data_IF_249408727596
#
_entry.id   IF_249408727596
#
_cell.length_a   1.000
_cell.length_b   1.000
_cell.length_c   1.000
_cell.angle_alpha   90.00
_cell.angle_beta   90.00
_cell.angle_gamma   90.00
#
_symmetry.space_group_name_H-M   'P 1'
#
loop_
_entity.id
_entity.type
_entity.pdbx_description
1 polymer ?
#
# COMPACT_ATOMS: atom_id res chain seq x y z
N UNK A 1 12.87 -4.30 -3.93
CA UNK A 1 12.80 -2.67 -3.86
C UNK A 1 11.40 -1.69 -3.39
N UNK A 2 11.62 -0.65 -2.83
CA UNK A 2 10.62 0.24 -2.18
C UNK A 2 10.56 1.31 -2.86
N UNK A 3 9.83 1.83 -2.84
CA UNK A 3 8.84 3.07 -3.26
C UNK A 3 8.11 3.89 -2.01
N UNK A 4 8.19 5.38 -2.60
CA UNK A 4 6.75 6.04 -1.73
C UNK A 4 6.09 6.75 -2.78
N UNK A 5 4.71 6.17 -2.56
CA UNK A 5 3.61 6.80 -3.34
C UNK A 5 2.61 7.84 -3.08
N UNK A 6 3.04 9.16 -3.94
CA UNK A 6 2.39 10.45 -3.10
C UNK A 6 0.83 10.36 -4.04
N UNK A 7 -0.64 10.83 -3.13
CA UNK A 7 -1.18 10.80 -3.85
C UNK A 7 -2.38 11.76 -4.05
N UNK A 8 -2.59 12.89 -5.21
CA UNK A 8 -3.38 13.97 -4.62
C UNK A 8 -4.77 14.52 -4.59
N UNK A 9 -5.20 14.62 -3.96
CA UNK A 9 -7.12 14.65 -4.01
C UNK A 9 -7.03 15.81 -4.81
N UNK A 10 -8.55 16.08 -5.86
CA UNK A 10 -9.03 16.96 -6.47
C UNK A 10 -9.55 17.77 -5.37
N UNK A 11 -9.78 17.60 -3.94
CA UNK A 11 -10.19 18.35 -3.08
C UNK A 11 -9.30 18.87 -1.97
N UNK A 12 -8.07 19.12 -2.32
CA UNK A 12 -6.87 19.29 -1.31
C UNK A 12 -6.73 18.78 -0.47
N UNK A 13 -8.01 17.24 0.53
CA UNK A 13 -7.99 16.66 1.25
C UNK A 13 -8.38 15.79 1.03
N UNK A 14 -7.80 14.45 1.89
CA UNK A 14 -8.92 13.09 2.30
C UNK A 14 -9.36 12.76 3.11
N UNK A 15 -10.51 12.58 3.36
CA UNK A 15 -11.40 12.04 4.42
C UNK A 15 -11.62 10.55 4.49
N UNK A 16 -11.56 9.50 5.55
CA UNK A 16 -10.73 8.48 5.33
C UNK A 16 -11.11 7.96 6.97
N UNK A 17 -12.08 6.68 7.08
CA UNK A 17 -12.61 6.14 8.27
C UNK A 17 -10.86 5.28 8.64
N UNK A 18 -11.32 5.39 9.92
CA UNK A 18 -10.24 4.51 10.69
C UNK A 18 -9.39 3.14 10.26
N UNK A 19 -10.35 2.55 9.72
CA UNK A 19 -10.05 1.43 8.82
C UNK A 19 -9.86 1.08 7.15
N UNK A 20 -8.78 2.66 6.79
CA UNK A 20 -8.81 2.75 5.50
C UNK A 20 -7.73 2.06 4.69
N UNK A 21 -6.93 0.81 5.26
CA UNK A 21 -6.48 0.12 4.30
C UNK A 21 -6.54 -0.76 3.17
N UNK A 22 -8.20 -1.20 3.14
CA UNK A 22 -8.80 -1.83 2.07
C UNK A 22 -8.78 -0.65 0.84
N UNK A 23 -9.18 0.16 1.38
CA UNK A 23 -8.82 1.60 0.18
C UNK A 23 -7.55 1.79 -0.40
N UNK A 24 -6.76 1.81 0.25
CA UNK A 24 -5.41 1.97 -0.27
C UNK A 24 -5.04 0.51 -0.82
N UNK A 25 -4.75 -0.18 -0.49
CA UNK A 25 -5.21 -1.68 -1.15
C UNK A 25 -5.91 -2.04 -2.13
N UNK A 26 -7.35 -1.53 -2.27
CA UNK A 26 -8.27 -1.26 -3.47
C UNK A 26 -7.11 -0.16 -4.85
N UNK A 27 -6.46 0.47 -4.07
CA UNK A 27 -5.93 1.78 -5.27
C UNK A 27 -4.81 0.89 -5.97
N UNK A 28 -3.82 0.24 -5.23
CA UNK A 28 -3.10 -0.36 -5.41
C UNK A 28 -3.53 -1.48 -6.46
N UNK A 29 -4.31 -2.44 -5.74
CA UNK A 29 -4.72 -3.44 -6.86
C UNK A 29 -5.21 -3.56 -8.10
N UNK A 30 -5.60 -1.90 -8.02
CA UNK A 30 -6.50 -1.61 -9.19
C UNK A 30 -5.28 -1.11 -10.14
N UNK A 31 -4.37 -0.72 -9.83
CA UNK A 31 -3.12 -0.55 -10.77
C UNK A 31 -2.33 -2.16 -11.05
N UNK A 32 -2.44 -2.95 -10.47
CA UNK A 32 -1.87 -4.21 -10.43
C UNK A 32 -1.93 -4.68 -12.16
N UNK A 33 -0.78 -4.88 -13.44
CA UNK A 33 -1.06 -5.73 -14.37
C UNK A 33 -1.63 -7.37 -14.27
N UNK A 34 -2.56 -7.71 -14.78
CA UNK A 34 -3.71 -8.71 -15.00
C UNK A 34 -2.35 -10.03 -15.54
N UNK A 35 -1.52 -9.69 -16.22
CA UNK A 35 -0.62 -10.48 -16.77
C UNK A 35 0.39 -10.72 -15.75
N UNK A 36 1.02 -10.28 -14.43
CA UNK A 36 1.72 -10.24 -13.48
C UNK A 36 2.15 -11.31 -13.00
N UNK A 37 3.20 -12.06 -13.20
CA UNK A 37 3.64 -13.06 -12.53
C UNK A 37 3.95 -13.40 -11.05
N UNK A 38 3.59 -13.59 -10.48
CA UNK A 38 3.15 -13.97 -8.92
C UNK A 38 4.18 -14.78 -8.39
N UNK A 39 6.10 -14.63 -8.34
CA UNK A 39 6.87 -15.68 -7.72
C UNK A 39 6.59 -16.17 -6.32
N UNK A 40 5.45 -16.49 -5.78
CA UNK A 40 5.13 -16.78 -4.67
C UNK A 40 4.47 -18.01 -4.30
N UNK A 41 4.41 -18.72 -5.41
CA UNK A 41 4.14 -20.47 -5.24
C UNK A 41 4.47 -20.75 -3.88
N UNK A 42 3.57 -21.05 -3.08
CA UNK A 42 3.81 -21.68 -1.50
C UNK A 42 3.26 -23.16 -2.19
N UNK A 43 3.49 -24.05 -2.30
CA UNK A 43 3.29 -25.57 -2.43
C UNK A 43 3.09 -25.94 -1.47
N UNK A 44 1.94 -26.52 -0.78
CA UNK A 44 2.01 -27.34 0.47
C UNK A 44 0.96 -26.38 1.22
N UNK A 45 1.14 -24.84 1.48
CA UNK A 45 0.12 -24.02 2.33
C UNK A 45 -1.26 -23.60 2.14
N UNK A 46 -2.36 -23.59 2.96
CA UNK A 46 -3.49 -23.11 2.66
C UNK A 46 -3.85 -22.27 2.33
N UNK A 47 -2.71 -20.60 1.92
CA UNK A 47 -2.79 -19.71 0.91
C UNK A 47 -1.41 -19.88 -0.04
N UNK A 48 -2.42 -20.21 -1.49
CA UNK A 48 -1.84 -21.14 -2.36
C UNK A 48 -0.70 -20.12 -3.12
N UNK A 49 -0.89 -18.95 -3.07
CA UNK A 49 0.21 -18.21 -3.22
C UNK A 49 0.38 -16.66 -2.40
N UNK A 50 1.38 -16.16 -2.08
CA UNK A 50 2.01 -15.01 -1.36
C UNK A 50 2.05 -13.75 -2.31
N UNK A 51 1.07 -12.94 -2.14
CA UNK A 51 1.38 -11.61 -2.21
C UNK A 51 2.50 -10.56 -1.83
N UNK A 52 3.59 -11.10 -2.47
CA UNK A 52 4.57 -10.36 -1.75
C UNK A 52 4.81 -9.26 -2.01
N UNK A 53 4.11 -8.45 -1.66
CA UNK A 53 4.67 -6.55 -1.04
C UNK A 53 3.76 -6.58 0.00
N UNK A 54 4.25 -5.47 0.51
CA UNK A 54 3.38 -4.79 1.61
C UNK A 54 3.77 -3.20 1.77
N UNK A 55 2.96 -2.45 2.31
CA UNK A 55 2.79 -0.92 2.09
C UNK A 55 2.86 -0.30 3.64
N UNK A 56 3.11 0.82 3.91
CA UNK A 56 2.81 1.51 5.28
C UNK A 56 1.93 1.68 5.74
N UNK A 57 1.22 2.73 6.91
CA UNK A 57 0.13 3.51 7.25
C UNK A 57 0.04 4.63 6.14
N UNK A 58 -1.17 5.31 6.05
CA UNK A 58 -0.82 6.72 5.32
C UNK A 58 -0.16 8.16 6.19
N UNK A 59 0.69 9.01 5.50
CA UNK A 59 1.17 9.73 5.99
C UNK A 59 0.68 10.81 5.34
N UNK A 60 0.38 12.42 5.91
CA UNK A 60 0.39 13.75 5.79
C UNK A 60 0.56 14.56 6.09
N UNK A 61 1.28 15.90 6.04
CA UNK A 61 1.30 17.05 6.48
C UNK A 61 0.23 17.63 7.57
N UNK A 62 -0.61 17.12 7.43
CA UNK A 62 -1.68 17.38 8.83
C UNK A 62 -2.12 16.67 8.70
N UNK A 63 -2.92 15.67 9.74
CA UNK A 63 -3.66 14.58 10.18
C UNK A 63 -4.83 15.09 11.25
N UNK A 64 -6.08 15.45 11.33
CA UNK A 64 -6.98 15.87 12.17
C UNK A 64 -7.87 14.39 12.69
N UNK A 65 -8.08 13.93 13.79
CA UNK A 65 -9.10 13.07 14.02
C UNK A 65 -10.89 13.61 14.32
N UNK A 66 -11.32 13.24 13.75
CA UNK A 66 -12.91 13.76 14.20
C UNK A 66 -13.57 12.51 14.54
N UNK A 67 -14.19 12.38 15.73
CA UNK A 67 -14.80 11.22 16.53
C UNK A 67 -16.16 11.44 15.83
N UNK A 68 -16.95 10.21 14.91
CA UNK A 68 -18.28 10.30 14.66
C UNK A 68 -19.01 9.64 16.06
N UNK A 69 -20.01 10.70 16.30
CA UNK A 69 -21.09 9.86 17.61
C UNK A 69 -21.96 9.31 16.32
N UNK A 70 -22.29 8.04 17.62
CA UNK A 70 -23.23 7.07 17.02
C UNK A 70 -24.24 7.55 16.26
N UNK A 71 -24.80 6.77 15.23
CA UNK A 71 -26.55 7.39 14.53
C UNK A 71 -27.40 6.85 15.31
N UNK A 72 -28.78 8.26 15.60
CA UNK A 72 -29.66 8.07 16.49
C UNK A 72 -30.30 6.73 15.91
N UNK A 73 -30.65 5.34 16.86
CA UNK A 73 -31.29 4.01 16.64
C UNK A 73 -30.29 3.03 16.45
N UNK A 74 -28.58 3.24 16.40
CA UNK A 74 -28.30 2.17 16.68
C UNK A 74 -27.39 1.98 17.82
N UNK A 75 -27.46 0.81 18.17
CA UNK A 75 -26.57 0.55 19.07
C UNK A 75 -25.32 0.70 19.69
N UNK A 76 -24.57 1.75 19.83
CA UNK A 76 -22.91 1.91 20.37
C UNK A 76 -22.24 0.47 20.60
N UNK A 77 -21.52 -0.48 19.55
CA UNK A 77 -20.49 -1.48 19.64
C UNK A 77 -19.28 -1.09 21.10
N UNK A 78 -19.83 -0.01 21.42
CA UNK A 78 -18.76 0.39 22.96
C UNK A 78 -17.02 0.85 21.76
N UNK A 79 -17.42 0.94 20.63
CA UNK A 79 -16.18 1.61 19.59
C UNK A 79 -16.26 3.03 19.66
N UNK A 80 -15.41 3.78 19.80
CA UNK A 80 -14.83 5.14 19.13
C UNK A 80 -15.25 5.36 17.48
N UNK A 81 -15.66 5.37 16.75
CA UNK A 81 -15.87 5.41 15.63
C UNK A 81 -15.02 6.76 14.92
N UNK A 82 -14.14 7.27 14.00
CA UNK A 82 -13.46 8.10 13.76
C UNK A 82 -13.10 8.53 12.53
N UNK A 83 -13.65 9.64 11.69
CA UNK A 83 -12.71 9.78 10.72
C UNK A 83 -11.07 10.67 10.75
N UNK A 84 -10.57 10.37 9.30
CA UNK A 84 -8.94 11.33 9.38
C UNK A 84 -9.33 12.08 7.99
N UNK A 85 -9.07 13.36 9.07
CA UNK A 85 -8.93 14.59 7.43
C UNK A 85 -7.40 14.38 7.23
N UNK A 86 -7.16 14.33 6.33
CA UNK A 86 -5.87 14.12 6.48
C UNK A 86 -5.79 15.50 4.84
N UNK A 87 -4.61 16.43 4.73
CA UNK A 87 -4.03 17.17 4.06
C UNK A 87 -3.07 16.64 2.77
N UNK A 88 -3.35 16.94 1.52
CA UNK A 88 -3.16 16.80 0.42
C UNK A 88 -1.90 17.41 -0.23
N UNK A 89 -0.90 16.15 -0.56
CA UNK A 89 -0.62 15.19 -0.58
C UNK A 89 -0.57 14.12 0.42
N UNK A 90 -1.58 12.93 0.70
CA UNK A 90 -0.99 11.89 1.33
C UNK A 90 0.00 10.84 0.42
N UNK A 91 0.53 10.55 1.61
CA UNK A 91 1.62 9.51 0.81
C UNK A 91 1.69 8.17 1.56
N UNK A 92 2.31 6.76 1.17
CA UNK A 92 2.50 6.13 1.56
C UNK A 92 4.02 5.14 1.44
N UNK A 93 4.50 4.39 1.98
CA UNK A 93 5.69 3.47 1.74
C UNK A 93 5.18 2.18 1.05
N UNK A 94 5.39 1.68 -0.32
CA UNK A 94 5.42 0.61 -0.95
C UNK A 94 6.75 -0.29 -0.71
N UNK A 95 6.50 -1.71 -0.42
CA UNK A 95 7.83 -2.43 -0.82
C UNK A 95 7.01 -3.91 -1.18
N UNK A 96 8.37 -4.60 -2.50
CA UNK A 96 7.80 -5.98 -2.49
C UNK A 96 9.79 -6.22 -2.74
N UNK A 97 9.89 -7.50 -2.93
CA UNK A 97 11.31 -8.12 -3.59
C UNK A 97 11.41 -8.59 -4.67
N UNK A 98 9.87 -8.20 -5.49
CA UNK A 98 10.37 -8.02 -7.12
C UNK A 98 10.39 -6.83 -7.32
N UNK A 99 11.34 -6.54 -8.38
CA UNK A 99 11.42 -5.00 -8.36
C UNK A 99 10.79 -5.08 -10.44
N UNK A 100 10.73 -5.92 -10.80
CA UNK A 100 9.75 -5.91 -11.81
C UNK A 100 8.46 -5.64 -11.50
N UNK A 101 7.66 -6.19 -10.12
CA UNK A 101 6.49 -5.63 -9.80
C UNK A 101 6.34 -4.25 -9.85
N UNK A 102 7.29 -3.48 -8.99
CA UNK A 102 7.11 -2.11 -8.95
C UNK A 102 7.40 -1.28 -10.43
N UNK A 103 8.26 -1.81 -10.96
CA UNK A 103 8.55 -1.32 -12.26
C UNK A 103 7.11 -1.20 -13.51
N UNK A 104 6.28 -2.53 -13.14
CA UNK A 104 5.33 -2.64 -13.92
C UNK A 104 4.03 -2.03 -13.61
N UNK A 105 4.02 -1.30 -11.81
CA UNK A 105 2.88 -1.03 -11.43
C UNK A 105 3.47 0.42 -11.11
N UNK A 106 3.90 1.17 -11.69
CA UNK A 106 4.54 2.43 -11.54
C UNK A 106 3.69 3.69 -12.34
N UNK A 107 4.35 2.66 -14.10
CA UNK A 107 3.92 3.30 -15.00
C UNK A 107 1.97 4.09 -14.49
N UNK A 108 1.38 2.28 -14.31
CA UNK A 108 -0.06 2.69 -13.93
C UNK A 108 -0.57 3.04 -12.95
N UNK A 109 0.71 3.38 -11.90
CA UNK A 109 -0.08 4.41 -10.83
C UNK A 109 -0.29 5.78 -11.51
N UNK A 110 1.16 6.38 -12.34
CA UNK A 110 1.19 7.77 -12.80
C UNK A 110 -0.01 8.02 -13.97
N UNK A 111 -0.74 6.64 -14.51
CA UNK A 111 -1.15 7.42 -15.79
C UNK A 111 -2.57 7.04 -15.46
N UNK A 112 -3.28 6.58 -14.51
CA UNK A 112 -4.30 6.06 -14.20
C UNK A 112 -5.18 7.02 -13.79
N UNK A 113 -6.40 6.88 -14.48
CA UNK A 113 -7.27 8.19 -14.02
C UNK A 113 -8.36 7.58 -13.53
N UNK A 114 -9.48 8.62 -12.99
CA UNK A 114 -10.95 8.07 -12.22
C UNK A 114 -10.04 7.13 -11.20
N UNK A 115 -8.76 6.83 -10.62
CA UNK A 115 -8.37 6.53 -9.38
C UNK A 115 -9.41 6.87 -8.13
N UNK A 116 -9.64 6.36 -6.78
CA UNK A 116 -10.72 6.89 -5.75
C UNK A 116 -10.07 6.25 -4.47
N UNK A 117 -9.66 7.24 -3.83
CA UNK A 117 -9.13 6.48 -2.18
C UNK A 117 -10.66 6.78 -1.84
N UNK A 118 -11.26 5.43 -0.84
CA UNK A 118 -12.72 6.03 -0.68
C UNK A 118 -13.67 6.72 -1.77
N UNK A 119 -14.40 7.75 -1.03
CA UNK A 119 -15.15 8.82 -1.81
C UNK A 119 -13.84 9.47 -2.37
N UNK A 120 -12.80 9.84 -2.44
CA UNK A 120 -11.52 10.74 -2.49
C UNK A 120 -11.08 10.52 -4.13
N UNK A 121 -11.48 11.55 -4.73
CA UNK A 121 -11.12 11.38 -6.16
C UNK A 121 -9.52 11.88 -6.29
N UNK A 122 -8.88 10.72 -6.75
CA UNK A 122 -7.36 10.98 -6.51
C UNK A 122 -7.46 12.07 -8.14
N UNK A 123 -6.51 13.16 -8.20
CA UNK A 123 -6.49 14.54 -9.22
C UNK A 123 -4.90 13.62 -9.83
N UNK A 124 -3.47 13.20 -8.86
CA UNK A 124 -2.48 12.55 -9.48
C UNK A 124 -1.98 11.61 -8.47
N UNK A 125 -0.99 10.75 -9.19
CA UNK A 125 -0.22 9.98 -8.07
C UNK A 125 1.04 10.36 -8.92
N UNK A 126 2.31 10.77 -7.84
CA UNK A 126 3.49 10.55 -8.02
C UNK A 126 4.22 9.66 -7.49
N UNK A 127 5.11 8.53 -8.17
CA UNK A 127 5.98 7.71 -7.50
C UNK A 127 7.51 8.40 -7.10
N UNK A 128 8.05 8.34 -5.98
CA UNK A 128 9.69 8.30 -5.70
C UNK A 128 10.24 7.56 -5.34
N UNK A 129 11.52 7.29 -5.77
CA UNK A 129 12.24 5.98 -4.94
C UNK A 129 12.57 6.25 -3.50
N UNK A 130 12.10 5.15 -2.66
CA UNK A 130 12.24 5.45 -1.16
C UNK A 130 13.91 5.76 -1.53
N UNK A 131 14.25 6.10 -0.18
CA UNK A 131 15.75 6.36 0.56
C UNK A 131 16.30 5.10 0.28
N UNK A 132 17.83 5.34 -0.18
CA UNK A 132 18.61 4.03 -0.57
C UNK A 132 19.36 3.51 0.96
N UNK A 133 18.62 2.49 1.50
CA UNK A 133 19.24 1.80 2.75
C UNK A 133 20.18 0.72 2.52
N UNK A 134 21.56 0.86 3.25
CA UNK A 134 22.48 0.55 3.15
C UNK A 134 22.14 -1.22 3.70
N UNK A 135 21.83 -2.27 3.06
CA UNK A 135 21.40 -3.79 4.11
C UNK A 135 22.90 -4.50 4.07
N UNK A 136 23.11 -4.78 5.08
CA UNK A 136 24.84 -6.11 4.66
C UNK A 136 23.59 -7.30 3.97
N UNK A 137 24.51 -8.04 3.36
CA UNK A 137 24.28 -9.14 2.39
C UNK A 137 24.94 -10.44 3.20
N UNK A 138 25.02 -10.68 4.21
CA UNK A 138 25.99 -11.71 4.90
C UNK A 138 25.99 -11.86 6.00
N UNK A 139 26.21 -12.69 6.83
CA UNK A 139 26.27 -12.98 7.84
C UNK A 139 25.72 -12.26 8.97
N UNK A 140 25.25 -12.93 10.63
CA UNK A 140 24.42 -12.65 11.54
C UNK A 140 24.16 -11.07 12.30
N UNK A 141 22.88 -10.57 11.87
CA UNK A 141 22.64 -8.86 12.12
C UNK A 141 21.51 -8.71 13.31
N UNK A 142 21.69 -7.87 13.92
CA UNK A 142 21.17 -7.18 14.50
C UNK A 142 20.45 -6.12 14.81
N UNK A 143 19.11 -5.28 14.29
CA UNK A 143 19.19 -4.62 13.91
C UNK A 143 17.78 -4.09 14.84
N UNK A 144 17.90 -2.37 15.33
CA UNK A 144 16.84 -2.04 16.03
C UNK A 144 15.34 -1.37 15.20
N UNK A 145 14.82 -2.00 14.72
CA UNK A 145 13.53 -1.62 13.81
C UNK A 145 12.08 -1.06 14.45
N UNK A 146 11.67 0.05 13.62
CA UNK A 146 10.43 0.70 13.44
C UNK A 146 9.25 -0.11 12.87
N UNK A 147 7.79 -0.80 13.30
CA UNK A 147 7.02 -0.62 12.40
C UNK A 147 6.44 0.67 11.95
N UNK A 148 6.40 0.51 10.50
CA UNK A 148 5.58 1.71 9.66
C UNK A 148 4.50 0.80 9.48
N UNK A 149 4.11 -0.12 9.70
CA UNK A 149 2.43 -0.67 9.59
C UNK A 149 2.62 -1.97 10.16
N UNK A 150 1.45 -2.10 11.03
CA UNK A 150 1.76 -3.25 12.21
C UNK A 150 1.78 -4.25 11.96
N UNK A 151 2.21 -5.25 12.40
CA UNK A 151 2.99 -6.57 12.45
C UNK A 151 1.27 -7.71 13.17
N UNK A 152 1.23 -8.43 12.25
CA UNK A 152 0.25 -8.94 12.58
C UNK A 152 0.49 -10.47 12.23
N UNK A 153 0.06 -11.71 13.45
CA UNK A 153 0.57 -13.18 13.66
C UNK A 153 -0.62 -13.81 13.87
N UNK A 154 -1.25 -14.86 13.52
CA UNK A 154 -2.30 -15.37 13.69
C UNK A 154 -2.36 -16.79 13.69
N UNK A 155 -3.49 -17.58 14.23
CA UNK A 155 -3.60 -19.17 14.21
C UNK A 155 -5.60 -18.85 13.64
N UNK A 156 -5.84 -19.72 12.41
CA UNK A 156 -7.12 -19.72 12.59
C UNK A 156 -7.56 -21.00 13.64
N UNK A 157 -8.60 -20.65 14.28
CA UNK A 157 -9.01 -21.14 15.59
C UNK A 157 -9.61 -22.67 15.38
N UNK A 158 -10.28 -22.81 13.49
CA UNK A 158 -10.37 -23.69 13.02
C UNK A 158 -10.10 -23.35 11.26
N UNK A 159 -10.17 -24.76 10.98
CA UNK A 159 -10.46 -24.81 9.56
C UNK A 159 -11.75 -24.05 8.80
N UNK A 160 -12.72 -24.40 9.33
CA UNK A 160 -13.79 -24.12 8.95
C UNK A 160 -14.74 -22.44 9.52
N UNK A 161 -14.01 -22.54 10.69
CA UNK A 161 -14.19 -20.90 10.84
C UNK A 161 -13.77 -19.76 10.52
N UNK A 162 -14.09 -18.33 10.12
CA UNK A 162 -13.47 -17.02 9.61
C UNK A 162 -12.78 -16.48 10.92
N UNK A 163 -12.67 -17.19 12.27
CA UNK A 163 -12.02 -16.63 13.31
C UNK A 163 -10.64 -16.78 13.61
N UNK A 164 -10.03 -15.57 13.68
CA UNK A 164 -8.17 -15.94 13.85
C UNK A 164 -7.69 -15.25 15.24
N UNK A 165 -7.32 -16.07 16.21
CA UNK A 165 -6.60 -15.85 17.38
C UNK A 165 -5.38 -15.35 16.78
N UNK A 166 -4.91 -13.47 17.45
CA UNK A 166 -4.52 -12.99 16.91
C UNK A 166 -3.23 -12.98 18.23
N UNK A 167 -1.38 -12.65 18.08
CA UNK A 167 -0.84 -13.04 19.01
C UNK A 167 -0.11 -11.94 19.21
N UNK A 168 0.12 -10.99 20.88
CA UNK A 168 0.88 -9.72 21.01
C UNK A 168 1.92 -9.95 21.18
N UNK A 169 2.98 -9.25 20.89
CA UNK A 169 4.81 -9.07 21.24
C UNK A 169 5.21 -9.52 22.35
N UNK A 170 4.03 -9.77 23.44
CA UNK A 170 4.77 -10.44 24.57
C UNK A 170 3.94 -11.73 24.84
N UNK A 171 3.81 -12.06 23.74
CA UNK A 171 2.89 -13.83 24.01
C UNK A 171 4.19 -14.30 23.47
N UNK A 172 4.54 -15.42 24.23
CA UNK A 172 5.28 -16.54 23.85
C UNK A 172 6.09 -17.55 22.48
N UNK A 173 4.48 -17.27 21.81
CA UNK A 173 4.07 -17.61 20.70
C UNK A 173 4.38 -16.76 19.04
N UNK A 174 5.09 -15.47 19.83
CA UNK A 174 4.72 -14.19 18.78
C UNK A 174 5.68 -14.38 17.87
N UNK A 175 6.84 -14.62 18.61
CA UNK A 175 8.56 -14.07 17.77
C UNK A 175 8.62 -15.87 16.87
N UNK A 176 8.11 -17.09 17.67
CA UNK A 176 7.84 -18.42 16.34
C UNK A 176 6.89 -18.05 15.30
N UNK A 177 6.11 -17.63 15.38
CA UNK A 177 4.77 -17.39 14.47
C UNK A 177 5.01 -16.17 13.21
N UNK A 178 5.96 -15.29 13.69
CA UNK A 178 6.80 -14.35 12.80
C UNK A 178 7.58 -15.35 12.24
N UNK A 179 9.02 -16.12 12.80
CA UNK A 179 9.65 -16.85 11.47
C UNK A 179 9.19 -17.79 11.00
N UNK A 180 8.08 -18.87 11.55
CA UNK A 180 7.10 -19.62 10.63
C UNK A 180 6.38 -19.02 9.27
N UNK A 181 6.08 -18.12 9.69
CA UNK A 181 5.81 -16.60 8.15
C UNK A 181 6.92 -16.85 7.42
N UNK A 182 7.76 -16.17 8.13
CA UNK A 182 8.76 -15.94 7.22
C UNK A 182 10.01 -16.91 6.28
N UNK A 183 10.37 -17.92 7.03
CA UNK A 183 10.43 -19.00 6.09
C UNK A 183 9.76 -19.39 5.27
N UNK A 184 8.43 -19.44 4.93
CA UNK A 184 7.05 -19.91 4.49
C UNK A 184 7.47 -18.88 3.21
N UNK A 185 7.44 -17.31 3.15
CA UNK A 185 7.83 -16.64 2.59
C UNK A 185 9.17 -16.52 1.79
N UNK A 186 9.92 -16.98 2.58
CA UNK A 186 10.78 -17.13 1.91
C UNK A 186 11.15 -18.17 0.75
N UNK A 187 10.75 -19.27 1.30
CA UNK A 187 10.57 -20.99 0.15
C UNK A 187 9.83 -19.87 -0.81
N UNK A 188 8.53 -19.95 -0.30
CA UNK A 188 7.56 -18.91 -1.89
C UNK A 188 8.53 -18.22 -2.85
N UNK A 189 9.09 -17.25 -2.35
CA UNK A 189 9.81 -16.31 -3.05
C UNK A 189 11.02 -17.30 -3.79
N UNK A 190 11.96 -17.78 -3.11
CA UNK A 190 13.43 -18.47 -3.63
C UNK A 190 13.22 -19.63 -4.14
N UNK A 191 12.31 -20.99 -3.62
CA UNK A 191 11.65 -22.31 -3.95
C UNK A 191 13.35 -22.44 -2.70
N UNK A 192 14.52 -21.98 -2.00
CA UNK A 192 15.24 -22.47 -1.47
C UNK A 192 14.88 -22.30 0.43
N UNK A 193 15.59 -23.25 0.96
CA UNK A 193 15.60 -23.04 2.13
C UNK A 193 16.34 -22.11 2.87
N UNK A 194 15.24 -21.39 4.19
CA UNK A 194 15.45 -19.99 4.78
C UNK A 194 16.45 -19.90 5.61
N UNK A 195 17.70 -19.26 5.67
CA UNK A 195 18.70 -19.19 7.00
C UNK A 195 18.09 -18.42 7.96
N UNK A 196 17.35 -19.74 8.91
CA UNK A 196 16.75 -19.21 9.83
C UNK A 196 17.31 -18.78 11.05
N UNK A 197 18.33 -19.48 10.96
CA UNK A 197 19.52 -20.03 12.36
C UNK A 197 19.82 -18.74 12.99
N UNK A 198 19.87 -18.39 14.36
CA UNK A 198 19.98 -17.08 15.08
C UNK A 198 18.55 -15.98 15.07
N UNK A 199 17.47 -16.63 13.86
CA UNK A 199 16.26 -15.73 13.78
C UNK A 199 15.67 -15.21 15.29
N UNK A 200 15.60 -14.09 15.77
CA UNK A 200 14.92 -13.60 17.06
C UNK A 200 13.81 -12.40 16.66
N UNK A 201 13.01 -12.15 17.08
CA UNK A 201 12.11 -10.71 17.29
C UNK A 201 11.97 -10.50 18.90
N UNK A 202 12.04 -9.42 19.13
CA UNK A 202 11.29 -8.99 20.36
C UNK A 202 10.75 -7.88 20.47
N UNK A 203 9.87 -7.01 21.42
CA UNK A 203 9.62 -5.86 21.67
C UNK A 203 10.24 -5.41 22.36
N UNK A 204 10.70 -3.62 22.29
CA UNK A 204 11.47 -3.06 22.81
C UNK A 204 10.48 -1.99 23.60
N UNK A 205 9.49 -1.94 23.12
CA UNK A 205 8.42 -0.67 23.80
C UNK A 205 8.16 -1.58 25.32
N UNK A 206 7.72 -1.12 26.12
CA UNK A 206 7.38 -1.63 27.60
C UNK A 206 5.65 -1.99 27.50
N UNK A 207 5.31 -1.53 26.05
CA UNK A 207 3.65 -1.72 26.19
C UNK A 207 3.89 -1.49 24.51
N UNK A 208 2.91 -2.92 23.74
CA UNK A 208 2.88 -2.82 22.11
C UNK A 208 1.81 -2.43 22.08
N UNK A 209 1.77 -1.50 21.29
CA UNK A 209 0.28 -0.39 20.85
C UNK A 209 -0.11 -1.47 19.95
N UNK A 210 -1.50 -1.92 20.64
CA UNK A 210 -2.32 -2.18 19.28
C UNK A 210 -3.35 -1.56 18.57
N UNK A 211 -2.78 -1.95 17.00
CA UNK A 211 -3.62 -1.61 15.78
C UNK A 211 -5.05 -2.53 15.74
N UNK A 212 -5.92 -1.93 15.87
CA UNK A 212 -7.24 -2.90 15.34
C UNK A 212 -7.42 -2.30 13.71
N UNK A 213 -7.67 -3.19 12.84
CA UNK A 213 -8.25 -2.68 11.49
C UNK A 213 -9.05 -3.37 10.65
N UNK A 214 -10.45 -3.26 10.63
CA UNK A 214 -11.54 -3.77 10.00
C UNK A 214 -11.06 -3.78 8.54
N UNK A 215 -10.86 -4.72 7.92
CA UNK A 215 -11.23 -5.44 6.57
C UNK A 215 -12.39 -6.43 5.96
N UNK A 216 -13.34 -5.44 5.27
CA UNK A 216 -14.47 -5.99 5.20
C UNK A 216 -15.14 -6.82 6.41
N UNK A 217 -15.34 -5.67 7.16
CA UNK A 217 -16.06 -6.41 8.56
C UNK A 217 -15.79 -7.30 9.48
N UNK A 218 -14.37 -7.83 8.88
CA UNK A 218 -13.50 -8.81 9.82
C UNK A 218 -12.23 -7.98 10.61
N UNK A 219 -12.23 -7.70 11.88
CA UNK A 219 -11.63 -7.02 12.39
C UNK A 219 -10.25 -7.92 12.35
N UNK A 220 -8.81 -7.35 11.98
CA UNK A 220 -7.45 -7.40 12.11
C UNK A 220 -6.70 -6.91 12.99
N UNK A 221 -6.27 -7.65 13.94
CA UNK A 221 -5.24 -7.12 15.10
C UNK A 221 -3.47 -7.27 14.61
N UNK A 222 -3.08 -6.12 14.54
CA UNK A 222 -1.52 -6.21 14.46
C UNK A 222 -0.95 -5.22 15.62
N UNK A 223 -0.04 -4.86 15.89
CA UNK A 223 0.72 -4.47 16.55
C UNK A 223 1.91 -3.73 16.07
N UNK A 224 2.03 -2.42 16.41
CA UNK A 224 2.83 -1.32 16.03
C UNK A 224 3.90 -1.03 17.47
N UNK A 225 5.22 -0.69 17.14
CA UNK A 225 6.32 -0.65 18.17
C UNK A 225 7.31 -0.44 17.54
N UNK A 226 8.43 -0.33 18.62
CA UNK A 226 9.88 -0.44 18.47
C UNK A 226 10.49 -2.38 19.09
N UNK A 227 11.12 -2.83 17.74
CA UNK A 227 11.88 -4.14 18.19
C UNK A 227 12.90 -3.89 18.26
N UNK A 228 13.51 -5.30 18.43
CA UNK A 228 14.99 -5.89 18.13
C UNK A 228 14.68 -7.34 17.47
N UNK A 229 15.79 -6.92 15.93
CA UNK A 229 15.36 -8.18 15.38
C UNK A 229 16.61 -8.79 14.85
N UNK A 230 16.69 -9.67 15.28
CA UNK A 230 18.15 -10.74 14.53
C UNK A 230 18.18 -11.19 13.82
N UNK A 231 18.63 -11.65 12.66
CA UNK A 231 18.91 -12.76 11.95
C UNK A 231 20.06 -12.66 10.78
N UNK A 232 19.85 -13.95 10.21
CA UNK A 232 20.86 -13.64 8.50
C UNK A 232 20.37 -12.70 7.70
N UNK A 233 21.59 -12.15 7.50
CA UNK A 233 20.87 -10.55 6.84
C UNK A 233 20.57 -11.10 5.35
N UNK A 234 20.30 -11.84 4.70
CA UNK A 234 19.47 -12.43 3.61
C UNK A 234 18.35 -12.44 3.61
N UNK A 235 17.78 -13.48 4.75
CA UNK A 235 16.55 -12.95 5.39
C UNK A 235 15.97 -12.30 5.65
N UNK A 236 16.54 -11.37 6.56
CA UNK A 236 16.43 -9.67 7.10
C UNK A 236 15.99 -8.79 6.06
N UNK A 237 17.11 -8.62 5.08
CA UNK A 237 16.88 -8.00 3.73
C UNK A 237 15.22 -8.49 2.85
N UNK A 238 15.07 -9.93 3.01
CA UNK A 238 14.21 -10.10 2.30
C UNK A 238 12.66 -9.80 2.82
N UNK A 239 12.81 -9.64 4.43
CA UNK A 239 11.57 -9.01 5.10
C UNK A 239 11.47 -7.95 5.24
N UNK A 240 13.12 -7.27 5.25
CA UNK A 240 12.48 -5.69 4.80
C UNK A 240 11.60 -5.16 3.60
N UNK A 241 11.52 -6.00 2.73
CA UNK A 241 11.24 -5.61 1.50
C UNK A 241 9.70 -6.34 1.15
N UNK A 242 9.53 -7.57 2.10
CA UNK A 242 7.74 -8.33 1.84
C UNK A 242 7.10 -8.44 3.26
N UNK A 243 8.30 -7.88 4.15
CA UNK A 243 6.99 -7.44 5.69
C UNK A 243 7.20 -8.60 6.58
N UNK A 244 7.20 -8.40 7.76
CA UNK A 244 7.23 -9.19 8.69
C UNK A 244 5.32 -9.88 9.12
N UNK A 245 5.41 -10.75 9.56
CA UNK A 245 4.35 -11.35 9.86
C UNK A 245 3.17 -12.48 8.60
N UNK A 246 1.95 -11.84 8.40
CA UNK A 246 1.00 -12.15 7.59
C UNK A 246 0.32 -10.97 7.26
N UNK A 247 -0.68 -11.37 6.21
CA UNK A 247 -1.47 -9.80 5.53
C UNK A 247 -0.71 -9.03 4.79
N UNK A 248 0.59 -8.87 4.89
CA UNK A 248 1.34 -7.74 4.16
C UNK A 248 1.02 -7.19 2.97
N UNK A 249 0.65 -7.91 1.86
CA UNK A 249 -0.56 -6.99 0.67
C UNK A 249 -1.84 -6.19 1.30
N UNK A 250 -2.33 -6.68 2.53
CA UNK A 250 -3.33 -5.29 3.41
C UNK A 250 -2.73 -4.77 4.11
N UNK A 251 -1.40 -3.95 3.85
CA UNK A 251 -0.92 -2.95 4.54
C UNK A 251 -0.49 -3.35 6.19
N UNK A 252 -0.06 -4.75 6.50
CA UNK A 252 0.80 -4.83 7.28
C UNK A 252 2.21 -5.62 7.60
N UNK A 253 2.92 -5.49 8.48
CA UNK A 253 4.29 -6.00 8.50
C UNK A 253 5.25 -5.14 8.21
N UNK A 254 4.97 -3.75 7.71
CA UNK A 254 6.13 -2.93 6.84
C UNK A 254 6.96 -2.59 8.13
N UNK A 255 8.28 -2.24 7.90
CA UNK A 255 9.37 -1.67 8.84
C UNK A 255 10.45 -1.06 8.24
N UNK A 256 11.03 0.31 9.25
CA UNK A 256 12.35 0.89 8.94
C UNK A 256 12.73 -0.08 10.09
N UNK A 257 14.46 0.60 9.60
CA UNK A 257 15.33 0.43 10.35
C UNK A 257 16.08 1.96 11.72
N UNK A 258 15.66 1.33 12.42
CA UNK A 258 16.02 2.50 13.31
C UNK A 258 17.54 2.45 13.49
N UNK A 259 18.02 3.86 13.20
CA UNK A 259 19.51 3.97 13.60
C UNK A 259 19.92 4.38 15.28
N UNK A 260 21.58 4.24 15.49
CA UNK A 260 21.81 3.84 16.84
C UNK A 260 21.56 5.19 17.41
N UNK A 261 20.76 5.24 18.09
CA UNK A 261 21.08 6.45 19.08
C UNK A 261 19.38 7.32 18.81
N UNK A 262 18.83 7.12 17.84
CA UNK A 262 17.60 8.21 17.85
C UNK A 262 16.02 8.15 18.47
N UNK A 263 15.84 9.47 19.35
CA UNK A 263 15.04 9.35 19.90
C UNK A 263 13.61 9.51 19.06
N UNK A 264 12.55 9.31 19.42
CA UNK A 264 11.00 9.84 18.55
C UNK A 264 11.22 10.83 17.78
N UNK A 265 11.68 12.07 18.24
CA UNK A 265 11.42 13.06 18.19
C UNK A 265 12.59 13.49 16.90
N UNK A 266 13.17 12.78 16.12
CA UNK A 266 13.98 12.68 15.22
C UNK A 266 13.45 12.19 14.16
N UNK A 267 13.23 11.16 14.07
CA UNK A 267 12.45 9.95 13.13
C UNK A 267 10.83 10.57 12.73
N UNK A 268 10.46 11.50 13.53
CA UNK A 268 9.18 12.47 13.37
C UNK A 268 9.58 13.12 11.96
N UNK A 269 10.85 13.96 12.01
CA UNK A 269 11.19 15.38 11.74
C UNK A 269 11.80 14.87 10.23
N UNK A 270 12.84 13.39 10.42
CA UNK A 270 12.60 12.70 9.00
C UNK A 270 11.35 12.93 7.73
N UNK A 271 10.42 12.59 8.65
CA UNK A 271 9.32 12.23 7.75
C UNK A 271 8.41 13.32 6.91
N UNK A 272 8.60 14.39 8.21
CA UNK A 272 8.57 15.51 7.74
C UNK A 272 9.59 16.54 6.52
N UNK A 273 10.95 16.02 6.85
CA UNK A 273 12.26 16.47 5.91
C UNK A 273 12.41 15.96 4.74
N UNK A 274 12.10 14.62 5.13
CA UNK A 274 11.25 13.88 3.19
C UNK A 274 10.13 14.38 2.47
N UNK A 275 9.63 15.72 2.90
CA UNK A 275 8.93 16.32 2.42
C UNK A 275 9.12 17.78 1.82
N UNK A 276 10.66 18.58 2.44
CA UNK A 276 11.22 19.44 2.07
C UNK A 276 12.27 19.51 1.19
N UNK A 277 13.32 18.25 1.38
CA UNK A 277 14.07 18.28 0.08
C UNK A 277 13.36 18.25 -1.21
N UNK A 278 12.51 16.89 -1.54
CA UNK A 278 12.03 16.91 -2.67
C UNK A 278 11.43 17.82 -3.39
N UNK A 279 11.14 19.07 -2.61
CA UNK A 279 10.80 20.37 -3.36
C UNK A 279 11.73 21.19 -3.89
N UNK A 280 13.02 21.14 -3.58
CA UNK A 280 14.55 21.70 -4.45
C UNK A 280 14.14 21.14 -6.08
N UNK A 281 13.95 22.19 -6.81
CA UNK A 281 14.67 22.00 -7.75
C UNK A 281 16.29 21.86 -8.39
N UNK A 282 16.91 21.61 -8.80
CA UNK A 282 18.10 21.45 -9.24
C UNK A 282 17.81 23.46 -9.30
N UNK A 283 18.66 24.04 -8.93
CA UNK A 283 19.37 25.42 -9.24
C UNK A 283 20.18 25.43 -10.69
N UNK A 284 19.57 25.38 -11.78
CA UNK A 284 20.32 25.57 -13.16
C UNK A 284 21.31 26.37 -12.74
N UNK A 285 22.66 25.41 -13.16
CA UNK A 285 23.74 26.23 -13.30
C UNK A 285 23.96 27.37 -14.24
N UNK A 286 23.90 28.28 -13.45
CA UNK A 286 24.10 29.85 -14.44
C UNK A 286 25.35 29.46 -15.44
N UNK A 287 25.09 29.56 -16.34
CA UNK A 287 26.10 29.08 -17.81
C UNK A 287 27.42 30.26 -17.71
N UNK A 288 28.67 30.43 -17.54
CA UNK A 288 30.02 31.20 -17.48
C UNK A 288 29.49 31.80 -18.91
N UNK A 289 29.46 33.22 -18.90
CA UNK A 289 29.50 33.75 -20.13
C UNK A 289 30.84 34.04 -20.69
N UNK A 290 31.48 32.83 -21.47
CA UNK A 290 32.69 32.83 -21.87
C UNK A 290 32.69 33.90 -23.57
N UNK A 291 33.25 34.63 -22.83
CA UNK A 291 33.73 36.31 -23.99
C UNK A 291 34.75 35.73 -25.22
N UNK A 292 34.51 34.41 -26.11
CA UNK A 292 35.55 34.53 -27.66
C UNK A 292 35.09 34.76 -28.40
N UNK A 293 35.69 35.94 -29.25
CA UNK A 293 35.29 36.49 -30.57
C UNK A 293 35.74 35.48 -31.81
N UNK A 294 35.32 35.29 -32.51
CA UNK A 294 35.61 35.10 -33.61
C UNK A 294 35.86 35.52 -34.62
N UNK A 295 37.50 36.13 -35.38
CA UNK A 295 37.76 37.40 -35.96
C UNK A 295 37.26 37.24 -37.36
N UNK A 296 36.87 38.28 -37.94
CA UNK A 296 36.41 38.70 -39.80
C UNK A 296 37.07 38.82 -40.35
N UNK A 297 37.63 38.76 -41.33
CA UNK A 297 38.15 39.43 -42.50
C UNK A 297 37.74 40.21 -43.69
N UNK A 298 37.59 41.39 -43.59
CA UNK A 298 36.72 42.07 -44.51
C UNK A 298 37.22 41.32 -46.15
N UNK A 299 35.88 41.98 -46.78
CA UNK A 299 35.56 42.09 -48.38
C UNK A 299 34.49 43.01 -48.93
N UNK A 300 34.44 43.89 -49.53
CA UNK A 300 33.95 45.13 -49.90
C UNK A 300 32.27 44.11 -50.93
N UNK A 301 31.19 45.70 -50.16
CA UNK A 301 30.34 46.28 -51.11
C UNK A 301 29.80 45.58 -52.28
N UNK A 302 28.13 45.80 -52.16
CA UNK A 302 27.18 46.14 -53.51
C UNK A 302 25.87 45.87 -53.20
N UNK A 303 24.82 46.41 -52.85
CA UNK A 303 23.88 47.28 -53.48
C UNK A 303 22.93 46.29 -54.09
N UNK A 304 21.55 46.62 -53.80
CA UNK A 304 20.20 46.22 -55.04
C UNK A 304 19.76 45.21 -53.67
N UNK A 305 18.70 46.16 -53.09
CA UNK A 305 16.61 46.33 -53.88
C UNK A 305 16.11 45.40 -54.05
N UNK A 306 14.84 45.69 -54.32
CA UNK A 306 13.78 44.78 -54.43
C UNK A 306 13.25 44.15 -53.25
N UNK A 307 12.48 43.30 -52.67
CA UNK A 307 11.11 43.85 -53.04
C UNK A 307 10.39 43.34 -53.61
N UNK A 308 9.24 42.98 -52.94
CA UNK A 308 7.71 41.89 -53.21
C UNK A 308 6.90 41.59 -52.49
N UNK A 309 5.75 41.23 -52.15
CA UNK A 309 4.23 41.41 -51.73
C UNK A 309 3.65 40.54 -51.88
N UNK A 310 2.32 39.81 -51.18
CA UNK A 310 0.53 39.14 -52.17
C UNK A 310 1.21 37.96 -52.61
N UNK A 311 0.40 36.68 -52.79
CA UNK A 311 -0.69 36.68 -52.11
C UNK A 311 -1.23 35.55 -52.35
N UNK A 312 -2.78 34.83 -51.04
CA UNK A 312 -3.98 34.31 -52.04
C UNK A 312 -3.66 32.26 -51.44
N UNK A 313 -5.18 32.04 -50.33
CA UNK A 313 -6.01 31.85 -51.37
C UNK A 313 -6.27 30.79 -52.33
N UNK A 314 -7.28 29.68 -52.20
CA UNK A 314 -8.56 29.76 -51.72
C UNK A 314 -9.47 28.08 -51.28
N UNK A 315 -10.45 28.14 -51.52
CA UNK A 315 -11.33 26.99 -51.40
C UNK A 315 -11.07 25.26 -50.41
N UNK A 316 -12.04 24.62 -49.95
CA UNK A 316 -13.23 25.22 -49.86
C UNK A 316 -13.98 23.91 -51.04
N UNK A 317 -15.46 23.14 -50.58
CA UNK A 317 -16.50 23.79 -49.73
C UNK A 317 -17.31 22.74 -49.69
N UNK A 318 -18.69 22.38 -48.86
CA UNK A 318 -19.68 20.98 -48.71
C UNK A 318 -19.84 20.26 -49.15
N UNK A 319 -20.75 18.99 -48.93
CA UNK A 319 -21.72 19.26 -48.23
C UNK A 319 -22.35 18.00 -47.82
N UNK A 320 -23.57 17.20 -47.89
CA UNK A 320 -24.36 17.93 -46.93
C UNK A 320 -25.91 17.45 -46.87
N UNK A 321 -26.60 17.64 -44.95
CA UNK A 321 -28.10 17.07 -44.92
C UNK A 321 -28.31 16.03 -44.42
N UNK A 322 -29.32 15.63 -43.02
CA UNK A 322 -30.34 15.04 -42.67
C UNK A 322 -31.42 14.65 -43.33
N UNK A 323 -32.65 14.20 -43.20
CA UNK A 323 -33.59 14.10 -41.96
C UNK A 323 -34.30 13.13 -41.56
N UNK A 324 -34.63 12.79 -39.98
CA UNK A 324 -35.36 12.91 -39.05
C UNK A 324 -36.17 11.62 -39.00
N UNK A 325 -36.79 11.49 -37.22
CA UNK A 325 -37.85 10.75 -37.28
C UNK A 325 -37.77 9.19 -37.37
N UNK A 326 -38.63 8.84 -35.90
CA UNK A 326 -39.04 9.39 -34.71
C UNK A 326 -39.84 8.30 -33.40
N UNK A 327 -39.58 8.63 -32.28
CA UNK A 327 -40.17 7.79 -31.38
C UNK A 327 -40.59 5.77 -31.15
N UNK A 328 -40.38 5.55 -29.76
CA UNK A 328 -40.76 5.83 -28.03
C UNK A 328 -40.94 5.16 -27.40
N UNK A 329 -41.53 5.03 -25.83
CA UNK A 329 -41.77 4.54 -24.97
C UNK A 329 -40.46 4.24 -24.03
N UNK A 330 -40.13 4.10 -22.76
CA UNK A 330 -41.05 4.05 -21.73
C UNK A 330 -41.15 2.74 -21.08
N UNK A 331 -41.06 2.72 -19.52
CA UNK A 331 -41.65 1.15 -18.68
C UNK A 331 -40.30 0.64 -17.90
N UNK A 332 -39.85 1.37 -17.15
CA UNK A 332 -40.13 1.50 -15.44
C UNK A 332 -40.81 -0.01 -14.75
N UNK A 333 -40.11 -0.42 -13.93
CA UNK A 333 -40.49 -1.07 -12.56
C UNK A 333 -39.56 -1.71 -11.74
N UNK A 334 -39.68 -0.78 -10.86
CA UNK A 334 -39.29 -1.01 -9.24
C UNK A 334 -39.57 -2.43 -8.83
N UNK A 335 -38.20 -3.19 -7.87
CA UNK A 335 -38.57 -3.84 -6.47
C UNK A 335 -39.53 -4.85 -6.31
N UNK A 336 -38.97 -6.34 -6.16
CA UNK A 336 -39.63 -6.91 -4.77
C UNK A 336 -38.59 -7.81 -4.55
N UNK A 337 -38.70 -7.25 -2.76
CA UNK A 337 -38.34 -8.41 -1.88
C UNK A 337 -39.13 -9.17 -1.51
N UNK A 338 -37.85 -10.42 -1.08
CA UNK A 338 -38.99 -11.55 -0.57
C UNK A 338 -37.75 -12.65 0.32
N UNK A 339 -38.43 -13.57 1.07
CA UNK A 339 -37.41 -13.21 2.62
C UNK A 339 -36.72 -14.62 2.98
N UNK A 340 -36.58 -14.69 4.46
CA UNK A 340 -36.23 -15.93 5.09
C UNK A 340 -37.06 -16.91 5.42
N UNK A 341 -37.15 -18.36 5.78
CA UNK A 341 -37.69 -19.01 6.70
C UNK A 341 -36.83 -19.29 7.62
N UNK A 342 -37.80 -19.33 8.78
CA UNK A 342 -37.46 -19.59 10.14
C UNK A 342 -38.07 -21.40 10.01
N UNK A 343 -36.82 -22.09 10.78
CA UNK A 343 -37.49 -22.89 11.37
C UNK A 343 -38.49 -24.49 11.29
N UNK A 344 -37.89 -25.50 11.16
CA UNK A 344 -38.89 -26.55 11.17
C UNK A 344 -37.89 -27.91 11.31
N UNK A 345 -38.85 -28.29 13.02
CA UNK A 345 -37.96 -29.72 13.45
C UNK A 345 -37.89 -31.01 12.31
N UNK A 346 -36.93 -31.79 12.72
CA UNK A 346 -37.10 -33.46 12.00
C UNK A 346 -36.59 -34.28 13.19
N UNK A 347 -36.77 -35.42 14.02
CA UNK A 347 -36.55 -35.92 14.63
C UNK A 347 -35.38 -36.93 13.84
N UNK A 348 -34.46 -37.67 15.11
CA UNK A 348 -34.44 -38.93 14.80
C UNK A 348 -32.82 -39.27 14.64
N UNK A 349 -31.99 -40.22 15.07
CA UNK A 349 -32.66 -41.61 16.18
C UNK A 349 -31.24 -41.48 17.24
N UNK A 350 -31.81 -42.16 18.49
CA UNK A 350 -30.62 -42.41 19.24
C UNK A 350 -29.80 -43.84 18.75
N UNK A 351 -28.81 -44.00 18.73
CA UNK A 351 -27.95 -45.10 17.98
C UNK A 351 -27.06 -45.52 19.45
N UNK A 352 -27.15 -46.91 20.26
CA UNK A 352 -26.34 -47.27 21.79
C UNK A 352 -24.81 -47.18 21.73
N UNK A 353 -23.73 -46.86 22.61
CA UNK A 353 -22.88 -47.09 23.35
C UNK A 353 -22.77 -47.73 23.96
N UNK A 354 -22.73 -49.31 24.37
CA UNK A 354 -22.57 -49.54 25.47
C UNK A 354 -21.04 -49.78 26.52
N UNK A 355 -21.20 -49.64 27.63
CA UNK A 355 -20.05 -50.21 28.89
C UNK A 355 -18.33 -49.76 28.45
N UNK A 356 -17.79 -49.64 29.18
CA UNK A 356 -17.52 -49.95 30.43
C UNK A 356 -16.84 -49.04 31.42
N UNK A 357 -16.81 -49.07 32.91
CA UNK A 357 -16.67 -48.71 33.91
C UNK A 357 -14.75 -48.70 33.97
N UNK A 358 -14.66 -47.82 34.61
CA UNK A 358 -12.95 -47.62 35.75
C UNK A 358 -11.70 -48.82 35.64
N UNK A 359 -10.79 -48.02 35.07
CA UNK A 359 -9.68 -47.86 36.64
C UNK A 359 -8.77 -46.79 36.86
#
# INVERSE_FOLDING_TARGET
>A
MRIRIEVQSALDKFILPQGYNPYVQGLVNACIPEDIKWSGIATGTEEAHFKLFTFSQLYAKSVERIDIAPRDGVEADGHVHYQLVMSSPVWFYLSSPSPEFIEALTPRLQQAHDLHLERNLVQSVRVVAAYPVTIPTHGLVTWRIRTISPITVYQSESKDSNSAHYFAPDDPLFAKLVLDNAVRKYYAWTQEKAPSDGFSISCLDHTPHLAVISFKDTPVHGYTGRFQLTGDAKLLSFLYESGLGGKNSHGFGMFDIAPEGEDDAHWRRRTEEDTHEVHRTPSTPMAAADQERPDRPERSSSRGQEGHVWHGEHHGAAGESSPSRSAGSRDDRTHTSRPRPQGEHSDRPQSDRPHTERS
#
